data_IF_048494010193
#
_entry.id   IF_048494010193
#
_cell.length_a   1.000
_cell.length_b   1.000
_cell.length_c   1.000
_cell.angle_alpha   90.00
_cell.angle_beta   90.00
_cell.angle_gamma   90.00
#
_symmetry.space_group_name_H-M   'P 1'
#
loop_
_entity.id
_entity.type
_entity.pdbx_description
1 polymer ?
#
# COMPACT_ATOMS: atom_id res chain seq x y z
N UNK A 1 -23.33 20.12 25.47
CA UNK A 1 -21.92 19.41 25.62
C UNK A 1 -21.88 18.61 24.55
N UNK A 2 -21.14 19.29 23.96
CA UNK A 2 -20.65 18.59 22.64
C UNK A 2 -19.22 17.60 22.44
N UNK A 3 -19.97 16.71 22.02
CA UNK A 3 -18.69 15.20 21.83
C UNK A 3 -17.70 15.47 21.51
N UNK A 4 -16.68 15.80 21.66
CA UNK A 4 -15.41 16.07 20.79
C UNK A 4 -14.97 14.43 20.04
N UNK A 5 -15.67 13.96 19.00
CA UNK A 5 -14.67 12.70 18.70
C UNK A 5 -13.58 13.13 17.90
N UNK A 6 -12.43 12.84 19.08
CA UNK A 6 -11.16 13.01 17.93
C UNK A 6 -11.06 11.55 17.98
N UNK A 7 -11.45 11.31 16.60
CA UNK A 7 -10.53 10.16 15.79
C UNK A 7 -9.63 10.72 15.04
N UNK A 8 -8.49 10.95 15.86
CA UNK A 8 -7.21 11.46 15.25
C UNK A 8 -6.59 10.26 15.26
N UNK A 9 -6.28 9.22 14.77
CA UNK A 9 -5.26 8.40 14.32
C UNK A 9 -3.94 9.28 13.86
N UNK A 10 -3.44 9.75 15.28
CA UNK A 10 -1.98 10.06 14.47
C UNK A 10 -0.71 9.22 13.94
N UNK A 11 -1.15 9.41 12.43
CA UNK A 11 -0.16 8.54 11.66
C UNK A 11 1.40 8.55 12.14
N UNK A 12 1.68 7.96 13.32
CA UNK A 12 3.47 8.31 13.80
C UNK A 12 4.31 8.46 12.26
N UNK A 13 4.58 9.85 12.08
CA UNK A 13 5.50 10.09 11.20
C UNK A 13 6.77 9.45 11.25
N UNK A 14 6.89 8.75 11.27
CA UNK A 14 8.51 7.41 11.56
C UNK A 14 9.01 7.52 10.28
N UNK A 15 9.86 8.31 9.83
CA UNK A 15 10.77 8.81 8.69
C UNK A 15 11.38 7.71 8.30
N UNK A 16 11.39 6.17 8.61
CA UNK A 16 12.26 5.52 7.57
C UNK A 16 11.88 3.87 7.56
N UNK A 17 10.21 4.21 7.64
CA UNK A 17 9.11 2.78 6.76
C UNK A 17 10.30 2.74 5.31
N UNK A 18 10.00 1.04 5.31
CA UNK A 18 10.16 0.69 3.93
C UNK A 18 9.62 1.19 2.56
N UNK A 19 7.99 1.43 3.00
CA UNK A 19 6.68 2.08 1.99
C UNK A 19 7.02 3.23 1.84
N UNK A 20 7.90 3.80 3.04
CA UNK A 20 8.22 5.62 2.31
C UNK A 20 8.85 5.64 1.25
N UNK A 21 9.76 4.74 1.26
CA UNK A 21 11.22 4.85 -0.47
C UNK A 21 9.76 4.65 -1.31
N UNK A 22 8.78 4.21 -1.40
CA UNK A 22 7.39 3.95 -2.10
C UNK A 22 6.48 5.18 -2.83
N UNK A 23 6.48 6.10 -1.70
CA UNK A 23 5.98 7.36 -1.51
C UNK A 23 7.08 7.90 -2.43
N UNK A 24 7.90 7.82 -2.37
CA UNK A 24 9.04 9.20 -3.00
C UNK A 24 9.60 8.71 -4.66
N UNK A 25 9.39 7.27 -4.74
CA UNK A 25 9.94 7.00 -5.76
C UNK A 25 8.42 6.80 -6.91
N UNK A 26 7.32 7.31 -6.36
CA UNK A 26 5.90 7.15 -6.82
C UNK A 26 5.65 9.07 -7.23
N UNK A 27 6.34 10.04 -6.36
CA UNK A 27 6.31 11.01 -6.77
C UNK A 27 6.99 11.47 -8.01
N UNK A 28 8.49 10.91 -7.74
CA UNK A 28 9.51 11.58 -8.86
C UNK A 28 8.49 10.74 -10.15
N UNK A 29 7.94 8.95 -10.19
CA UNK A 29 7.71 8.87 -11.32
C UNK A 29 6.30 9.74 -11.93
N UNK A 30 5.40 10.04 -10.66
CA UNK A 30 4.17 11.55 -11.37
C UNK A 30 4.85 12.44 -12.10
N UNK A 31 5.87 13.15 -11.42
CA UNK A 31 6.23 14.54 -11.51
C UNK A 31 7.00 14.44 -13.15
N UNK A 32 7.45 12.84 -13.32
CA UNK A 32 8.12 12.27 -14.63
C UNK A 32 7.56 11.76 -15.99
N UNK A 33 6.15 12.01 -15.35
CA UNK A 33 5.09 10.65 -16.59
C UNK A 33 5.42 10.78 -18.06
N UNK A 34 5.51 11.91 -18.67
CA UNK A 34 5.97 11.77 -20.05
C UNK A 34 7.13 11.93 -20.06
N UNK A 35 8.68 12.07 -19.23
CA UNK A 35 9.88 11.52 -19.91
C UNK A 35 10.87 10.49 -19.38
N UNK A 36 9.89 9.49 -18.43
CA UNK A 36 10.63 8.77 -17.97
C UNK A 36 10.20 7.26 -18.60
N UNK A 37 11.30 6.78 -19.36
CA UNK A 37 11.49 5.87 -19.80
C UNK A 37 11.05 4.11 -19.11
N UNK A 38 11.26 3.35 -19.72
CA UNK A 38 10.72 1.97 -19.58
C UNK A 38 11.74 1.44 -19.01
N UNK A 39 13.19 1.84 -19.48
CA UNK A 39 14.43 1.44 -18.47
C UNK A 39 14.94 2.30 -16.74
N UNK A 40 14.44 3.21 -16.58
CA UNK A 40 14.30 4.46 -16.04
C UNK A 40 13.30 3.87 -14.61
N UNK A 41 12.05 3.47 -15.43
CA UNK A 41 11.02 3.07 -14.85
C UNK A 41 11.04 1.40 -13.88
N UNK A 42 11.73 0.51 -15.09
CA UNK A 42 12.37 -0.56 -14.12
C UNK A 42 13.21 -0.64 -13.37
N UNK A 43 14.52 0.54 -13.61
CA UNK A 43 15.53 0.48 -12.73
C UNK A 43 14.95 0.70 -11.14
N UNK A 44 14.10 2.07 -11.27
CA UNK A 44 13.46 2.48 -10.12
C UNK A 44 12.43 1.49 -9.13
N UNK A 45 11.73 0.66 -10.00
CA UNK A 45 11.20 -0.03 -9.32
C UNK A 45 11.74 -1.73 -9.13
N UNK A 46 12.91 -1.56 -9.50
CA UNK A 46 13.04 -3.12 -9.18
C UNK A 46 13.39 -3.68 -7.33
N UNK A 47 13.02 -4.72 -7.16
CA UNK A 47 13.09 -5.26 -5.51
C UNK A 47 14.21 -4.63 -4.60
N UNK A 48 15.23 -4.22 -5.71
CA UNK A 48 16.94 -3.74 -4.50
C UNK A 48 16.38 -1.92 -4.46
N UNK A 49 16.05 -1.15 -5.37
CA UNK A 49 15.43 0.05 -5.01
C UNK A 49 13.97 -0.14 -3.95
N UNK A 50 13.25 -0.48 -4.52
CA UNK A 50 11.44 -0.51 -4.39
C UNK A 50 11.54 -1.82 -2.99
N UNK A 51 12.35 -2.51 -2.36
CA UNK A 51 11.69 -3.52 -1.76
C UNK A 51 10.54 -3.98 -1.26
N UNK A 52 9.71 -2.46 -0.47
CA UNK A 52 8.59 -2.58 0.42
C UNK A 52 7.68 -1.28 -0.78
N UNK A 53 6.27 -1.65 -0.95
CA UNK A 53 5.66 -0.30 -1.71
C UNK A 53 4.38 -0.61 -0.62
N UNK A 54 3.87 0.87 -0.61
CA UNK A 54 2.96 1.30 0.30
C UNK A 54 1.37 0.73 -0.49
N UNK A 55 0.40 0.22 0.17
CA UNK A 55 -0.84 -0.16 -0.57
C UNK A 55 -1.18 1.23 -1.23
N UNK A 56 -1.04 2.57 -0.43
CA UNK A 56 -1.69 3.20 -1.00
C UNK A 56 -1.01 3.85 -3.01
N UNK A 57 0.10 3.34 -2.99
CA UNK A 57 1.03 3.72 -3.72
C UNK A 57 0.90 2.30 -5.03
N UNK A 58 0.56 1.10 -4.55
CA UNK A 58 0.71 0.17 -4.96
C UNK A 58 -0.18 -0.12 -6.24
N UNK A 59 -1.58 0.75 -6.25
CA UNK A 59 -2.87 0.89 -7.39
C UNK A 59 -1.87 1.95 -8.28
N UNK A 60 -1.38 2.61 -8.37
CA UNK A 60 -0.56 3.72 -9.03
C UNK A 60 0.61 2.58 -9.56
N UNK A 61 1.46 1.96 -8.71
CA UNK A 61 2.29 1.51 -10.00
C UNK A 61 1.79 0.56 -10.68
N UNK A 62 0.84 -0.18 -10.59
CA UNK A 62 -0.14 -1.59 -11.20
C UNK A 62 -0.61 -0.92 -12.51
N UNK A 63 -1.43 0.37 -11.88
CA UNK A 63 -1.93 1.35 -13.72
C UNK A 63 -0.89 1.75 -14.05
N UNK A 64 0.63 2.47 -14.35
CA UNK A 64 1.56 3.18 -14.37
C UNK A 64 2.09 1.75 -15.51
N UNK A 65 2.79 0.81 -14.51
CA UNK A 65 3.48 -0.26 -15.47
C UNK A 65 2.43 -1.26 -16.36
N UNK A 66 1.39 -1.06 -15.97
CA UNK A 66 0.98 -1.37 -17.87
C UNK A 66 1.27 -1.00 -18.88
N UNK A 67 1.84 -0.32 -18.96
CA UNK A 67 2.78 0.92 -20.09
C UNK A 67 4.23 0.12 -20.26
N UNK A 68 4.60 -0.40 -19.30
CA UNK A 68 5.91 -1.53 -19.36
C UNK A 68 5.77 -2.75 -19.07
N UNK A 69 4.82 -3.60 -19.91
CA UNK A 69 4.75 -5.35 -19.01
C UNK A 69 5.98 -5.44 -18.88
N UNK A 70 7.27 -5.45 -19.09
CA UNK A 70 8.62 -6.59 -18.84
C UNK A 70 8.56 -6.04 -17.46
N UNK A 71 8.61 -4.52 -17.20
CA UNK A 71 8.87 -4.23 -15.52
C UNK A 71 8.12 -4.77 -14.78
N UNK A 72 6.96 -4.86 -15.26
CA UNK A 72 5.65 -4.95 -14.23
C UNK A 72 5.83 -6.68 -13.80
N UNK A 73 6.39 -7.76 -14.93
CA UNK A 73 6.16 -8.85 -14.86
C UNK A 73 7.59 -9.73 -14.45
N UNK A 74 8.57 -9.08 -14.71
CA UNK A 74 10.03 -9.99 -14.76
C UNK A 74 10.55 -10.38 -13.28
N UNK A 75 11.25 -10.85 -12.97
CA UNK A 75 11.45 -11.98 -11.70
C UNK A 75 10.41 -12.93 -11.04
N UNK A 76 9.28 -13.01 -11.81
CA UNK A 76 8.42 -13.86 -11.12
C UNK A 76 7.60 -13.55 -10.38
N UNK A 77 6.76 -14.39 -9.83
CA UNK A 77 5.60 -14.45 -8.69
C UNK A 77 5.94 -13.19 -7.45
N UNK A 78 7.26 -13.78 -6.98
CA UNK A 78 7.51 -13.19 -5.58
C UNK A 78 7.91 -11.64 -5.54
N UNK A 79 8.94 -11.55 -6.97
CA UNK A 79 9.97 -10.37 -7.24
C UNK A 79 9.36 -9.08 -7.97
N UNK A 80 8.78 -10.16 -9.14
CA UNK A 80 7.82 -9.04 -10.25
C UNK A 80 7.29 -7.79 -9.00
N UNK A 81 7.36 -6.51 -9.81
CA UNK A 81 6.24 -5.46 -9.20
C UNK A 81 5.22 -5.75 -9.12
N UNK A 82 4.35 -6.57 -9.99
CA UNK A 82 2.93 -6.76 -9.74
C UNK A 82 2.42 -7.82 -9.47
N UNK A 83 3.34 -8.58 -8.47
CA UNK A 83 3.55 -9.68 -7.05
C UNK A 83 3.59 -8.51 -5.67
N UNK A 84 4.46 -7.87 -5.76
CA UNK A 84 4.67 -6.80 -4.82
C UNK A 84 3.88 -6.21 -4.33
N UNK A 85 3.12 -5.67 -5.64
CA UNK A 85 1.82 -4.51 -5.33
C UNK A 85 0.59 -5.19 -4.89
N UNK A 86 0.53 -6.33 -5.45
CA UNK A 86 -0.49 -7.23 -5.12
C UNK A 86 -0.62 -7.96 -3.72
N UNK A 87 0.65 -8.25 -2.75
CA UNK A 87 1.03 -8.44 -2.09
C UNK A 87 0.75 -7.22 -0.92
N UNK A 88 1.47 -6.29 -1.16
CA UNK A 88 0.72 -4.74 -0.56
C UNK A 88 -0.67 -5.10 0.21
N UNK A 89 -1.63 -4.64 -1.25
CA UNK A 89 -2.98 -4.63 -1.26
C UNK A 89 -3.30 -5.63 -0.28
N UNK A 90 -3.46 -7.32 -0.32
CA UNK A 90 -3.71 -8.03 -0.21
C UNK A 90 -3.32 -8.17 1.33
N UNK A 91 -2.15 -7.46 2.03
CA UNK A 91 -1.85 -6.85 3.31
C UNK A 91 -2.97 -5.57 4.02
N UNK A 92 -2.91 -4.77 3.04
CA UNK A 92 -3.75 -3.72 3.66
C UNK A 92 -5.51 -4.27 4.13
N UNK A 93 -6.07 -4.59 3.00
CA UNK A 93 -6.92 -5.62 3.18
C UNK A 93 -7.34 -6.74 4.14
N UNK A 94 -6.45 -7.46 4.38
CA UNK A 94 -6.70 -8.40 5.76
C UNK A 94 -6.80 -7.57 7.05
N UNK A 95 -5.58 -6.35 7.20
CA UNK A 95 -5.85 -5.61 8.14
C UNK A 95 -6.93 -4.98 8.29
N UNK A 96 -7.76 -4.24 7.55
CA UNK A 96 -8.64 -3.71 7.58
C UNK A 96 -9.79 -4.33 7.74
N UNK A 97 -9.91 -5.76 7.60
CA UNK A 97 -10.80 -7.00 7.95
C UNK A 97 -10.94 -7.68 9.06
N UNK A 98 -9.72 -7.51 9.70
CA UNK A 98 -9.34 -7.86 11.16
C UNK A 98 -10.37 -6.78 11.48
N UNK A 99 -10.00 -5.40 11.45
CA UNK A 99 -10.53 -4.27 12.39
C UNK A 99 -11.69 -4.22 12.29
N UNK A 100 -12.61 -4.92 11.14
CA UNK A 100 -14.01 -5.04 11.05
C UNK A 100 -14.63 -5.99 11.95
N UNK A 101 -13.86 -7.48 11.84
CA UNK A 101 -14.34 -8.56 12.58
C UNK A 101 -14.04 -8.44 14.13
N UNK A 102 -13.22 -7.33 14.47
CA UNK A 102 -12.96 -7.47 16.20
C UNK A 102 -14.16 -6.36 16.40
N UNK A 103 -14.29 -5.14 15.75
CA UNK A 103 -15.38 -4.26 16.02
C UNK A 103 -16.75 -5.24 16.38
N UNK A 104 -17.36 -5.89 15.36
CA UNK A 104 -18.80 -6.76 15.09
C UNK A 104 -18.33 -7.76 16.17
N UNK A 105 -17.20 -7.97 16.91
CA UNK A 105 -17.55 -8.77 18.11
C UNK A 105 -17.64 -8.01 19.31
N UNK A 106 -17.26 -7.07 19.53
CA UNK A 106 -17.35 -6.12 20.59
C UNK A 106 -18.60 -5.87 21.00
N UNK A 107 -19.66 -5.62 19.48
CA UNK A 107 -21.13 -4.98 19.48
C UNK A 107 -21.94 -6.58 19.86
N UNK A 108 -21.36 -7.54 19.83
CA UNK A 108 -22.37 -8.87 20.20
C UNK A 108 -22.45 -9.17 21.31
N UNK A 109 -20.58 -8.99 22.33
CA UNK A 109 -20.81 -9.69 23.81
C UNK A 109 -21.24 -8.65 24.33
N UNK A 110 -21.50 -6.85 24.07
CA UNK A 110 -22.23 -6.05 25.02
C UNK A 110 -23.44 -6.21 24.60
N UNK A 111 -24.12 -7.38 23.91
CA UNK A 111 -25.77 -7.53 23.55
C UNK A 111 -26.53 -8.59 24.54
N UNK A 112 -25.27 -8.85 25.43
CA UNK A 112 -26.46 -9.78 26.34
C UNK A 112 -26.80 -9.42 28.09
N UNK A 113 -28.40 -9.36 27.25
CA UNK A 113 -28.81 -8.76 28.48
C UNK A 113 -28.27 -9.74 29.86
N UNK A 114 -28.79 -9.37 31.18
CA UNK A 114 -28.57 -9.94 32.01
C UNK A 114 -29.95 -10.60 32.34
N UNK A 115 -29.78 -11.61 32.55
CA UNK A 115 -30.78 -12.56 32.69
C UNK A 115 -31.86 -12.50 34.37
#
# INVERSE_FOLDING_TARGET
RLVQSKIGRGRNHNRNTPEKMSEIVCRYIRNRNERLGDESFYFLTQPRVLPAISPVEAVFLLSYGQKYPAALHEGGRDLSLKGRCADALARDWDAGLADVVEMSVMETEGRRDPE
#
